data_IF_571501503889
#
_entry.id   IF_571501503889
#
_cell.length_a   1.000
_cell.length_b   1.000
_cell.length_c   1.000
_cell.angle_alpha   90.00
_cell.angle_beta   90.00
_cell.angle_gamma   90.00
#
_symmetry.space_group_name_H-M   'P 1'
#
loop_
_entity.id
_entity.type
_entity.pdbx_description
1 polymer ?
#
# COMPACT_ATOMS: atom_id res chain seq x y z
N UNK A 1 4.95 -6.21 59.93
CA UNK A 1 3.77 -5.89 59.24
C UNK A 1 4.43 -6.43 57.81
N UNK A 2 3.73 -7.33 57.35
CA UNK A 2 3.16 -7.57 55.33
C UNK A 2 2.79 -6.59 54.89
N UNK A 3 2.89 -6.88 53.58
CA UNK A 3 1.96 -5.93 52.33
C UNK A 3 2.54 -4.66 51.88
N UNK A 4 3.32 -4.77 50.68
CA UNK A 4 2.15 -5.17 49.35
C UNK A 4 3.23 -5.25 48.11
N UNK A 5 3.46 -6.00 47.55
CA UNK A 5 3.88 -6.00 46.35
C UNK A 5 2.62 -5.58 45.32
N UNK A 6 3.16 -4.38 43.97
CA UNK A 6 2.38 -4.79 42.68
C UNK A 6 2.52 -3.21 41.98
N UNK A 7 3.67 -3.12 41.42
CA UNK A 7 3.88 -2.61 40.22
C UNK A 7 3.63 -3.06 39.12
N UNK A 8 2.34 -2.56 38.55
CA UNK A 8 1.69 -3.16 37.67
C UNK A 8 2.57 -2.79 36.47
N UNK A 9 3.30 -3.86 35.73
CA UNK A 9 4.22 -3.07 34.73
C UNK A 9 3.24 -3.73 33.61
N UNK A 10 2.56 -2.37 33.00
CA UNK A 10 1.54 -2.12 31.83
C UNK A 10 2.30 -2.66 31.00
N UNK A 11 3.06 -3.61 30.30
CA UNK A 11 3.54 -3.25 28.73
C UNK A 11 2.73 -2.50 27.78
N UNK A 12 2.80 -1.40 27.83
CA UNK A 12 1.88 -1.12 26.45
C UNK A 12 3.16 -1.96 25.27
N UNK A 13 2.19 -2.36 24.38
CA UNK A 13 2.61 -3.43 23.51
C UNK A 13 2.24 -2.01 22.64
N UNK A 14 3.40 -1.17 22.18
CA UNK A 14 3.27 -0.36 21.54
C UNK A 14 2.58 -1.05 20.28
N UNK A 15 1.72 -0.74 19.68
CA UNK A 15 0.95 -1.48 18.29
C UNK A 15 1.52 -0.78 17.62
N UNK A 16 2.77 -1.30 16.94
CA UNK A 16 3.23 -0.61 15.76
C UNK A 16 2.46 -0.61 14.71
N UNK A 17 1.82 0.38 14.05
CA UNK A 17 0.81 1.05 12.57
C UNK A 17 1.99 0.55 11.78
N UNK A 18 0.21 -0.82 11.37
CA UNK A 18 1.18 -1.35 10.40
C UNK A 18 1.96 -0.18 9.26
N UNK A 19 2.79 -0.76 8.29
CA UNK A 19 3.38 0.48 7.37
C UNK A 19 2.60 0.92 6.30
N UNK A 20 2.40 1.68 6.41
CA UNK A 20 1.23 2.69 5.82
C UNK A 20 1.79 3.22 4.46
N UNK A 21 1.57 2.64 3.07
CA UNK A 21 2.15 3.10 2.21
C UNK A 21 0.81 3.71 1.10
N UNK A 22 0.78 5.27 1.22
CA UNK A 22 -0.24 6.04 0.47
C UNK A 22 0.01 6.35 -0.90
N UNK A 23 0.05 6.13 -1.87
CA UNK A 23 0.09 6.54 -3.13
C UNK A 23 -1.27 7.06 -4.13
N UNK A 24 -0.39 8.47 -4.49
CA UNK A 24 -1.56 9.21 -4.89
C UNK A 24 -1.42 9.54 -6.25
N UNK A 25 -2.28 9.33 -7.35
CA UNK A 25 -2.32 9.78 -9.01
C UNK A 25 -3.18 10.19 -9.25
N UNK A 26 -3.31 11.27 -10.04
CA UNK A 26 -3.75 11.79 -10.69
C UNK A 26 -3.77 11.79 -12.37
N UNK A 27 -5.00 10.88 -12.76
CA UNK A 27 -4.76 10.83 -13.91
C UNK A 27 -6.41 11.41 -14.84
N UNK A 28 -6.24 12.33 -16.15
CA UNK A 28 -7.29 12.74 -16.29
C UNK A 28 -8.52 11.42 -16.78
N UNK A 29 -8.16 10.21 -17.17
CA UNK A 29 -9.36 8.97 -16.74
C UNK A 29 -8.63 8.22 -16.02
N UNK A 30 -9.44 7.27 -15.54
CA UNK A 30 -9.36 6.23 -15.30
C UNK A 30 -10.47 4.90 -15.16
N UNK A 31 -10.40 3.80 -15.76
CA UNK A 31 -11.22 2.73 -16.21
C UNK A 31 -11.12 2.21 -15.37
N UNK A 32 -9.64 1.46 -14.83
CA UNK A 32 -9.63 -0.06 -13.92
C UNK A 32 -9.01 0.24 -12.39
N UNK A 33 -9.58 -0.25 -11.75
CA UNK A 33 -8.12 -0.26 -10.57
C UNK A 33 -8.54 -1.78 -9.92
N UNK A 34 -7.32 -2.04 -9.97
CA UNK A 34 -7.08 -3.52 -9.36
C UNK A 34 -6.26 -3.63 -8.40
N UNK A 35 -6.63 -4.02 -7.03
CA UNK A 35 -5.67 -4.51 -5.76
C UNK A 35 -5.69 -6.23 -5.70
N UNK A 36 -4.47 -6.35 -5.66
CA UNK A 36 -4.14 -7.72 -5.38
C UNK A 36 -3.26 -7.42 -4.11
N UNK A 37 -3.53 -8.50 -3.17
CA UNK A 37 -2.81 -8.83 -2.14
C UNK A 37 -1.95 -10.00 -2.35
N UNK A 38 -0.32 -9.54 -2.07
CA UNK A 38 0.69 -11.03 -2.52
C UNK A 38 1.47 -11.11 -1.22
N UNK A 39 2.06 -12.06 -0.60
CA UNK A 39 3.00 -12.39 0.31
C UNK A 39 2.66 -11.59 1.15
N UNK A 40 3.72 -10.69 1.49
CA UNK A 40 3.86 -9.82 1.96
C UNK A 40 3.48 -8.31 1.93
N UNK A 41 2.96 -7.58 0.66
CA UNK A 41 2.35 -6.72 0.46
C UNK A 41 1.15 -6.92 -0.49
N UNK A 42 0.77 -5.27 -1.07
CA UNK A 42 0.21 -5.28 -1.97
C UNK A 42 0.53 -4.97 -3.34
N UNK A 43 -0.10 -5.24 -4.44
CA UNK A 43 0.08 -4.45 -6.01
C UNK A 43 -1.20 -4.20 -6.43
N UNK A 44 -1.32 -2.82 -6.65
CA UNK A 44 -2.06 -2.37 -7.50
C UNK A 44 -2.12 -1.92 -9.05
N UNK A 45 -2.66 -2.46 -9.56
CA UNK A 45 -2.70 -1.54 -10.97
C UNK A 45 -3.67 -1.08 -11.91
N UNK A 46 -3.17 0.06 -12.01
CA UNK A 46 -4.48 1.42 -12.58
C UNK A 46 -4.42 1.30 -13.94
N UNK A 47 -5.03 1.33 -14.78
CA UNK A 47 -5.20 1.37 -16.20
C UNK A 47 -6.05 2.77 -16.55
N UNK A 48 -5.64 3.34 -17.17
CA UNK A 48 -6.48 4.76 -18.20
C UNK A 48 -6.10 4.51 -19.54
N UNK A 49 -7.42 4.90 -20.46
CA UNK A 49 -7.81 4.41 -21.92
C UNK A 49 -7.83 5.82 -22.18
N UNK A 50 -7.43 6.18 -23.28
CA UNK A 50 -7.84 7.81 -24.04
C UNK A 50 -7.49 7.35 -25.68
N UNK A 51 -7.63 8.09 -26.54
CA UNK A 51 -8.06 8.23 -28.05
C UNK A 51 -6.47 7.26 -28.55
N UNK A 52 -6.59 6.07 -28.90
CA UNK A 52 -5.65 4.78 -29.16
C UNK A 52 -4.17 4.52 -28.13
N UNK A 53 -4.62 4.83 -26.82
CA UNK A 53 -3.50 4.82 -25.99
C UNK A 53 -4.39 4.43 -24.93
N UNK A 54 -2.75 3.11 -24.22
CA UNK A 54 -3.70 2.68 -23.04
C UNK A 54 -2.46 2.93 -21.88
N UNK A 55 -2.59 3.49 -21.17
CA UNK A 55 -1.95 3.73 -19.73
C UNK A 55 -1.93 2.49 -18.81
N UNK A 56 -0.89 2.26 -18.35
CA UNK A 56 -1.19 1.16 -17.14
C UNK A 56 0.24 1.51 -15.89
N UNK A 57 -0.70 2.28 -14.80
CA UNK A 57 0.57 1.91 -13.87
C UNK A 57 0.38 1.27 -12.66
N UNK A 58 1.47 0.44 -12.01
CA UNK A 58 1.53 -0.59 -11.17
C UNK A 58 2.20 0.22 -10.13
N UNK A 59 1.42 0.07 -9.02
CA UNK A 59 2.35 0.48 -7.82
C UNK A 59 2.89 -1.20 -7.17
N UNK A 60 3.82 -1.42 -6.46
CA UNK A 60 3.78 -2.58 -5.83
C UNK A 60 4.47 -2.17 -4.40
N UNK A 61 3.75 -2.12 -3.29
CA UNK A 61 4.43 -2.16 -1.76
C UNK A 61 5.04 -3.38 -1.12
N UNK A 62 6.05 -3.75 -0.93
CA UNK A 62 6.22 -4.74 0.09
C UNK A 62 6.91 -4.60 1.50
N UNK A 63 7.71 -5.33 2.18
CA UNK A 63 7.90 -5.23 3.37
C UNK A 63 9.62 -4.77 2.80
N UNK A 64 10.00 -5.14 1.72
CA UNK A 64 11.26 -4.47 0.95
C UNK A 64 11.09 -2.99 0.66
N UNK A 65 9.77 -2.19 0.57
CA UNK A 65 9.44 -1.14 0.17
C UNK A 65 8.48 -1.13 -1.35
N UNK A 66 8.61 0.21 -2.14
CA UNK A 66 7.64 0.61 -2.75
C UNK A 66 8.64 0.95 -4.31
N UNK A 67 7.71 -0.12 -5.13
CA UNK A 67 7.92 0.29 -6.70
C UNK A 67 6.70 1.21 -7.40
N UNK A 68 7.22 1.85 -8.40
CA UNK A 68 6.20 2.03 -9.56
C UNK A 68 6.81 2.18 -10.77
N UNK A 69 6.13 1.74 -11.52
CA UNK A 69 6.02 1.11 -13.27
C UNK A 69 5.30 1.81 -13.59
N UNK A 70 5.31 2.78 -14.41
CA UNK A 70 4.41 3.50 -15.65
C UNK A 70 4.64 2.76 -16.69
N UNK A 71 3.66 2.32 -17.73
CA UNK A 71 3.56 2.16 -19.17
C UNK A 71 2.66 2.63 -19.93
N UNK A 72 2.69 2.92 -21.26
CA UNK A 72 2.20 3.92 -21.75
C UNK A 72 1.99 2.73 -23.12
N UNK A 73 1.33 2.11 -23.91
CA UNK A 73 1.22 1.45 -25.28
C UNK A 73 -0.10 1.98 -26.05
N UNK A 74 0.52 2.15 -27.08
CA UNK A 74 -0.51 1.92 -28.61
C UNK A 74 -1.35 1.30 -28.62
N UNK A 75 -2.70 1.33 -28.71
CA UNK A 75 -3.50 0.69 -29.41
C UNK A 75 -4.12 0.82 -30.84
#
# INVERSE_FOLDING_TARGET
MREVARGDGVRASARRSPPLVIAELSRETVDMVALVARGDGYSATITSRSEGLTGILTITATSSGVRLRDSLLRT
#
